data_IF_470870541000
#
_entry.id   IF_470870541000
#
_cell.length_a   1.000
_cell.length_b   1.000
_cell.length_c   1.000
_cell.angle_alpha   90.00
_cell.angle_beta   90.00
_cell.angle_gamma   90.00
#
_symmetry.space_group_name_H-M   'P 1'
#
loop_
_entity.id
_entity.type
_entity.pdbx_description
1 polymer ?
#
# COMPACT_ATOMS: atom_id res chain seq x y z
N UNK A 1 14.35 -5.41 10.20
CA UNK A 1 13.68 -3.69 10.88
C UNK A 1 12.25 -4.15 10.40
N UNK A 2 12.13 -2.50 10.97
CA UNK A 2 10.38 -2.20 11.37
C UNK A 2 10.02 -1.97 9.93
N UNK A 3 7.97 -1.55 9.90
CA UNK A 3 8.01 -1.32 8.66
C UNK A 3 8.53 0.14 8.35
N UNK A 4 8.59 0.99 9.12
CA UNK A 4 8.85 2.03 9.07
C UNK A 4 10.40 2.12 8.82
N UNK A 5 11.38 1.34 8.75
CA UNK A 5 12.19 1.77 8.57
C UNK A 5 12.87 0.95 6.86
N UNK A 6 11.62 -0.06 6.48
CA UNK A 6 11.61 -0.53 5.19
C UNK A 6 11.17 0.32 3.84
N UNK A 7 10.03 1.45 4.61
CA UNK A 7 9.70 2.55 4.10
C UNK A 7 11.00 3.66 3.99
N UNK A 8 11.60 3.94 4.64
CA UNK A 8 12.65 5.00 4.42
C UNK A 8 13.91 4.72 3.81
N UNK A 9 13.79 3.39 3.31
CA UNK A 9 15.00 2.86 3.08
C UNK A 9 14.39 2.11 1.40
N UNK A 10 12.78 2.54 0.83
CA UNK A 10 12.54 2.60 -0.34
C UNK A 10 13.93 2.79 -1.36
N UNK A 11 14.41 2.32 -2.42
CA UNK A 11 15.00 2.64 -3.51
C UNK A 11 14.00 3.81 -4.48
N UNK A 12 14.56 5.21 -4.74
CA UNK A 12 14.33 5.88 -5.48
C UNK A 12 14.69 6.15 -7.02
N UNK A 13 13.85 6.30 -8.34
CA UNK A 13 14.82 6.67 -9.48
C UNK A 13 15.50 7.88 -9.74
N UNK A 14 15.84 8.18 -10.38
CA UNK A 14 16.72 9.14 -10.23
C UNK A 14 15.93 10.15 -10.94
N UNK A 15 16.24 11.38 -10.47
CA UNK A 15 15.60 12.48 -10.84
C UNK A 15 14.84 13.09 -11.86
N UNK A 16 13.63 13.45 -12.39
CA UNK A 16 13.15 13.67 -13.51
C UNK A 16 12.40 12.53 -14.10
N UNK A 17 12.83 11.33 -13.58
CA UNK A 17 12.33 10.03 -14.00
C UNK A 17 10.89 10.36 -14.49
N UNK A 18 10.54 10.21 -15.45
CA UNK A 18 8.38 10.26 -15.17
C UNK A 18 7.63 9.01 -14.80
N UNK A 19 6.81 9.56 -14.27
CA UNK A 19 6.27 8.36 -13.28
C UNK A 19 5.09 7.98 -14.91
N UNK A 20 5.44 6.66 -14.69
CA UNK A 20 5.05 5.60 -15.40
C UNK A 20 3.41 4.56 -15.20
N UNK A 21 2.44 4.42 -16.42
CA UNK A 21 1.26 3.94 -16.03
C UNK A 21 1.65 2.51 -16.38
N UNK A 22 0.78 1.60 -15.87
CA UNK A 22 1.21 -0.08 -16.04
C UNK A 22 1.88 -0.55 -16.87
N UNK A 23 1.10 0.34 -18.21
CA UNK A 23 1.83 -0.13 -19.57
C UNK A 23 3.01 0.24 -20.55
N UNK A 24 3.59 1.16 -19.43
CA UNK A 24 4.82 2.01 -19.25
C UNK A 24 4.96 3.16 -20.47
N UNK A 25 3.62 3.64 -20.21
CA UNK A 25 3.16 5.20 -21.19
C UNK A 25 3.41 6.08 -20.34
N UNK A 26 3.84 7.35 -20.30
CA UNK A 26 4.46 8.12 -19.53
C UNK A 26 2.56 8.83 -18.81
N UNK A 27 2.96 9.26 -17.37
CA UNK A 27 1.60 9.81 -16.85
C UNK A 27 1.73 10.72 -16.50
N UNK A 28 1.24 12.16 -17.70
CA UNK A 28 0.83 13.39 -17.58
C UNK A 28 0.42 14.02 -16.99
N UNK A 29 0.43 13.74 -15.52
CA UNK A 29 -0.21 14.23 -14.36
C UNK A 29 1.32 14.69 -14.00
N UNK A 30 2.16 15.76 -13.79
CA UNK A 30 3.42 16.27 -13.21
C UNK A 30 3.40 16.18 -11.33
N UNK A 31 2.30 15.74 -11.09
CA UNK A 31 1.52 15.77 -9.63
C UNK A 31 2.75 14.85 -8.53
N UNK A 32 4.11 14.47 -8.67
CA UNK A 32 4.83 13.56 -8.24
C UNK A 32 6.33 14.16 -7.82
N UNK A 33 6.99 13.93 -6.63
CA UNK A 33 7.96 14.57 -6.34
C UNK A 33 9.03 13.40 -6.62
N UNK A 34 9.33 12.46 -6.60
CA UNK A 34 9.75 11.33 -7.19
C UNK A 34 8.93 9.68 -7.11
N UNK A 35 9.94 8.70 -8.02
CA UNK A 35 9.32 7.87 -8.40
C UNK A 35 9.86 6.64 -7.45
N UNK A 36 9.05 5.90 -6.82
CA UNK A 36 9.86 4.82 -6.41
C UNK A 36 10.78 3.48 -7.16
N UNK A 37 11.74 3.13 -7.43
CA UNK A 37 12.43 1.82 -8.24
C UNK A 37 12.22 0.57 -7.88
N UNK A 38 11.11 0.70 -8.37
CA UNK A 38 10.08 -1.06 -8.20
C UNK A 38 9.96 -1.73 -9.11
N UNK A 39 9.34 -2.57 -9.25
CA UNK A 39 8.95 -3.21 -10.23
C UNK A 39 7.94 -2.61 -11.08
N UNK A 40 7.30 -2.43 -12.40
CA UNK A 40 6.11 -2.07 -12.61
C UNK A 40 4.48 -2.49 -12.44
N UNK A 41 4.01 -1.66 -11.49
CA UNK A 41 2.91 -2.27 -11.23
C UNK A 41 2.32 -3.07 -12.22
N UNK A 42 1.12 -4.01 -11.52
CA UNK A 42 0.28 -4.93 -12.41
C UNK A 42 -1.23 -4.03 -12.98
N UNK A 43 -1.58 -4.17 -13.82
CA UNK A 43 -2.95 -3.44 -14.31
C UNK A 43 -3.43 -2.88 -13.32
N UNK A 44 -3.85 -3.91 -12.32
CA UNK A 44 -5.23 -3.68 -11.38
C UNK A 44 -4.25 -3.20 -10.13
N UNK A 45 -2.86 -2.85 -9.78
CA UNK A 45 -2.50 -2.62 -9.10
C UNK A 45 -2.89 -1.09 -8.85
N UNK A 46 -3.54 -0.92 -8.23
CA UNK A 46 -4.21 1.02 -7.69
C UNK A 46 -3.67 1.35 -6.58
N UNK A 47 -4.26 2.20 -5.99
CA UNK A 47 -4.16 3.31 -4.91
C UNK A 47 -3.86 2.19 -3.43
N UNK A 48 -5.13 0.99 -3.25
CA UNK A 48 -5.25 0.33 -2.27
C UNK A 48 -3.64 -0.62 -2.58
N UNK A 49 -3.95 -1.06 -3.66
CA UNK A 49 -3.50 -2.10 -3.91
C UNK A 49 -1.20 -1.81 -3.75
N UNK A 50 -1.44 -0.61 -4.01
CA UNK A 50 0.17 -0.38 -3.74
C UNK A 50 0.54 -0.06 -2.60
N UNK A 51 -0.23 0.22 -1.45
CA UNK A 51 -0.04 -0.08 0.05
C UNK A 51 0.01 -1.51 0.03
N UNK A 52 -1.02 -2.14 -0.06
CA UNK A 52 -1.09 -3.27 0.14
C UNK A 52 0.34 -4.23 -0.17
N UNK A 53 0.73 -3.87 -1.36
CA UNK A 53 2.32 -4.38 -2.24
C UNK A 53 3.21 -3.77 -1.37
N UNK A 54 3.16 -2.83 -0.84
CA UNK A 54 4.44 -2.29 -0.01
C UNK A 54 4.19 -3.28 1.98
N UNK A 55 3.84 -3.00 2.20
CA UNK A 55 3.44 -4.03 3.48
C UNK A 55 3.75 -5.23 2.89
N UNK A 56 3.28 -5.94 2.13
CA UNK A 56 3.23 -7.45 2.22
C UNK A 56 4.64 -7.97 1.62
N UNK A 57 5.28 -6.77 0.33
CA UNK A 57 6.32 -6.93 0.28
C UNK A 57 7.67 -7.40 1.92
N UNK A 58 7.25 -6.41 2.62
CA UNK A 58 8.35 -6.03 3.98
C UNK A 58 7.92 -7.58 4.54
N UNK A 59 6.14 -7.65 5.18
CA UNK A 59 6.08 -8.95 5.49
C UNK A 59 7.02 -10.64 5.03
N UNK A 60 6.59 -10.30 3.55
CA UNK A 60 7.69 -11.65 3.02
C UNK A 60 8.74 -11.59 3.20
N UNK A 61 9.55 -9.85 2.61
CA UNK A 61 10.82 -10.09 2.94
C UNK A 61 11.62 -10.15 4.36
N UNK A 62 11.00 -10.20 5.30
CA UNK A 62 10.73 -10.94 6.69
C UNK A 62 10.21 -11.98 7.72
N UNK A 63 9.70 -12.90 6.29
CA UNK A 63 9.18 -14.43 6.38
C UNK A 63 8.51 -14.12 7.81
N UNK A 64 7.56 -12.51 7.71
CA UNK A 64 5.96 -12.67 8.75
C UNK A 64 5.18 -13.43 7.97
N UNK A 65 5.12 -14.30 7.51
CA UNK A 65 3.85 -15.15 6.84
C UNK A 65 2.94 -15.31 7.73
N UNK A 66 2.67 -15.12 9.08
CA UNK A 66 1.09 -15.83 9.24
C UNK A 66 0.51 -14.30 9.70
N UNK A 67 1.58 -12.93 9.70
CA UNK A 67 0.88 -11.80 9.38
C UNK A 67 0.21 -11.40 8.23
N UNK A 68 0.73 -12.22 6.90
CA UNK A 68 0.74 -11.62 5.56
C UNK A 68 -0.85 -12.39 4.85
N UNK A 69 -1.50 -11.60 5.47
CA UNK A 69 -3.13 -11.44 5.59
C UNK A 69 -3.76 -10.16 4.85
N UNK A 70 -4.99 -10.42 4.01
CA UNK A 70 -5.94 -9.02 3.92
C UNK A 70 -7.24 -9.74 3.52
N UNK A 71 -8.29 -8.21 3.96
CA UNK A 71 -9.48 -9.39 4.34
C UNK A 71 -10.53 -8.90 3.37
N UNK A 72 -11.17 -9.40 2.46
CA UNK A 72 -11.76 -9.04 0.67
C UNK A 72 -13.11 -7.96 1.55
N UNK A 73 -13.37 -7.99 0.40
CA UNK A 73 -14.76 -6.98 0.41
C UNK A 73 -15.91 -7.67 0.84
N UNK A 74 -16.33 -9.17 0.58
CA UNK A 74 -17.39 -10.13 1.18
C UNK A 74 -16.89 -10.20 2.68
N UNK A 75 -16.12 -10.01 3.21
CA UNK A 75 -15.23 -10.37 4.52
C UNK A 75 -14.68 -11.73 4.64
N UNK A 76 -13.90 -12.28 3.46
CA UNK A 76 -13.30 -13.56 3.55
C UNK A 76 -12.18 -13.18 3.77
N UNK A 77 -10.97 -13.96 4.43
CA UNK A 77 -9.56 -13.19 5.06
C UNK A 77 -8.83 -14.54 4.10
N UNK A 78 -8.05 -13.51 3.21
CA UNK A 78 -6.79 -14.54 2.28
C UNK A 78 -5.18 -14.32 3.29
N UNK A 79 -4.77 -15.52 3.46
CA UNK A 79 -3.95 -15.61 3.54
C UNK A 79 -2.58 -16.00 3.41
N UNK A 80 -1.29 -15.84 3.40
CA UNK A 80 -0.81 -16.64 2.70
C UNK A 80 -0.40 -17.75 2.81
N UNK A 81 -0.45 -18.33 4.31
CA UNK A 81 0.42 -19.80 5.10
C UNK A 81 -0.78 -20.62 4.04
N UNK A 82 -2.22 -20.50 3.85
CA UNK A 82 -2.96 -21.02 2.57
C UNK A 82 -2.27 -21.53 1.31
N UNK A 83 -1.78 -20.13 0.59
CA UNK A 83 -1.37 -20.12 -0.62
C UNK A 83 -0.13 -21.41 -0.60
N UNK A 84 0.77 -20.97 0.25
CA UNK A 84 2.21 -22.23 1.16
C UNK A 84 1.59 -23.72 1.06
N UNK A 85 0.30 -23.88 1.11
CA UNK A 85 -0.28 -25.26 1.75
C UNK A 85 -0.64 -25.40 0.06
N UNK A 86 -0.85 -24.63 -1.19
CA UNK A 86 -1.86 -25.23 -2.37
C UNK A 86 -3.13 -24.89 -2.15
N UNK A 87 -3.57 -23.94 -1.09
CA UNK A 87 -4.65 -23.64 -1.02
C UNK A 87 -4.64 -22.31 -2.01
N UNK A 88 -6.08 -22.14 -2.70
CA UNK A 88 -6.31 -21.06 -3.51
C UNK A 88 -7.92 -20.50 -2.69
N UNK A 89 -8.24 -19.48 -2.92
CA UNK A 89 -9.76 -19.27 -2.51
C UNK A 89 -10.89 -19.89 -4.11
N UNK A 90 -11.77 -20.72 -3.16
CA UNK A 90 -12.98 -21.02 -4.17
C UNK A 90 -13.49 -20.14 -5.34
N UNK A 91 -14.42 -20.73 -5.84
CA UNK A 91 -15.22 -19.76 -7.37
C UNK A 91 -15.57 -18.51 -6.62
N UNK A 92 -16.59 -18.72 -5.53
CA UNK A 92 -17.66 -17.82 -4.80
C UNK A 92 -16.17 -17.24 -3.73
N UNK A 93 -15.37 -17.11 -3.68
CA UNK A 93 -13.93 -16.52 -2.62
C UNK A 93 -15.30 -16.41 -1.20
N UNK A 94 -15.49 -17.84 -1.04
CA UNK A 94 -15.92 -17.59 0.63
C UNK A 94 -15.20 -18.88 1.21
N UNK A 95 -14.36 -19.24 0.87
CA UNK A 95 -13.91 -20.39 1.39
C UNK A 95 -12.71 -20.67 0.29
N UNK A 96 -11.84 -21.86 0.90
CA UNK A 96 -10.45 -22.58 0.10
C UNK A 96 -10.90 -24.17 -0.75
N UNK A 97 -10.33 -23.85 -1.27
CA UNK A 97 -10.11 -25.06 -2.36
C UNK A 97 -8.75 -25.44 -2.57
N UNK A 98 -8.32 -27.08 -2.59
CA UNK A 98 -6.86 -27.11 -3.29
C UNK A 98 -6.75 -28.09 -4.54
N UNK A 99 -6.05 -28.26 -5.37
CA UNK A 99 -6.00 -29.06 -6.22
C UNK A 99 -3.94 -29.93 -6.65
N UNK A 100 -3.92 -30.69 -7.01
CA UNK A 100 -2.73 -31.14 -7.21
C UNK A 100 -1.56 -30.61 -7.94
N UNK A 101 -1.89 -29.91 -8.58
CA UNK A 101 -0.99 -29.14 -9.79
C UNK A 101 -1.42 -27.32 -8.66
N UNK A 102 -1.50 -27.26 -7.87
CA UNK A 102 -1.13 -25.83 -7.42
C UNK A 102 -0.11 -25.43 -6.92
N UNK A 103 0.74 -24.37 -7.31
CA UNK A 103 1.85 -24.01 -6.37
C UNK A 103 2.11 -24.12 -5.21
N UNK A 104 3.00 -24.26 -4.30
CA UNK A 104 3.09 -24.65 -2.86
C UNK A 104 4.53 -23.90 -2.66
N UNK A 105 4.94 -23.93 -1.05
CA UNK A 105 6.10 -23.22 -0.65
C UNK A 105 5.79 -21.71 -0.58
N UNK A 106 6.90 -20.79 -0.09
CA UNK A 106 7.26 -19.42 0.26
C UNK A 106 7.88 -19.36 -1.18
N UNK A 107 7.89 -20.19 -2.62
CA UNK A 107 8.24 -18.85 -3.69
C UNK A 107 7.88 -17.58 -3.98
N UNK A 108 8.33 -16.95 -4.95
CA UNK A 108 8.44 -15.95 -5.29
C UNK A 108 6.98 -15.72 -6.25
N UNK A 109 6.48 -16.88 -6.85
CA UNK A 109 5.87 -17.54 -7.62
C UNK A 109 4.11 -17.56 -6.90
N UNK A 110 4.79 -18.10 -6.17
CA UNK A 110 3.23 -18.19 -5.19
C UNK A 110 2.82 -16.95 -4.46
N UNK A 111 3.93 -16.31 -3.89
CA UNK A 111 3.45 -14.58 -3.38
C UNK A 111 2.78 -13.97 -4.82
N UNK A 112 3.38 -13.59 -6.08
CA UNK A 112 2.88 -13.37 -6.51
C UNK A 112 1.12 -13.58 -6.89
N UNK A 113 0.96 -14.76 -6.98
CA UNK A 113 -0.31 -15.03 -7.17
C UNK A 113 -1.10 -14.79 -6.52
N UNK A 114 -0.51 -14.94 -4.58
CA UNK A 114 -1.19 -14.20 -3.51
C UNK A 114 -1.75 -12.69 -3.78
N UNK A 115 -0.77 -12.07 -4.13
CA UNK A 115 -1.12 -10.87 -4.39
C UNK A 115 -1.74 -10.30 -5.63
N UNK A 116 -2.06 -11.37 -6.54
CA UNK A 116 -2.88 -10.80 -7.83
C UNK A 116 -4.27 -11.12 -7.86
N UNK A 117 -4.42 -12.31 -6.11
CA UNK A 117 -5.72 -12.38 -5.86
C UNK A 117 -6.33 -11.17 -4.95
N UNK A 118 -5.70 -10.97 -3.88
CA UNK A 118 -5.81 -9.61 -3.12
C UNK A 118 -5.79 -8.63 -3.83
N UNK A 119 -5.07 -8.30 -4.98
CA UNK A 119 -5.93 -6.90 -5.98
C UNK A 119 -7.00 -6.89 -6.40
N UNK A 120 -7.02 -8.21 -6.46
CA UNK A 120 -9.18 -8.31 -7.42
C UNK A 120 -10.17 -8.07 -6.15
N UNK A 121 -9.88 -8.71 -5.13
CA UNK A 121 -11.00 -8.56 -4.16
C UNK A 121 -10.81 -7.28 -3.21
N UNK A 122 -9.33 -7.24 -2.45
CA UNK A 122 -9.48 -6.03 -1.38
C UNK A 122 -9.55 -4.76 -2.19
N UNK A 123 -9.57 -3.84 -1.30
CA UNK A 123 -9.65 -2.09 -1.97
C UNK A 123 -10.07 -1.22 -0.17
N UNK A 124 -9.64 -0.21 -0.74
CA UNK A 124 -9.99 0.80 0.62
C UNK A 124 -11.11 0.91 1.72
N UNK A 125 -12.16 -0.15 0.87
CA UNK A 125 -13.70 -0.33 2.00
C UNK A 125 -13.40 -1.67 2.48
N UNK A 126 -12.70 -2.56 1.98
CA UNK A 126 -12.34 -3.59 2.85
C UNK A 126 -11.29 -3.49 3.94
N UNK A 127 -10.08 -2.71 3.17
CA UNK A 127 -9.19 -1.95 3.95
C UNK A 127 -9.56 -1.32 5.47
N UNK A 128 -10.21 -0.21 4.77
CA UNK A 128 -11.18 0.59 6.28
C UNK A 128 -11.75 -0.60 7.54
N UNK A 129 -13.11 -1.00 6.90
CA UNK A 129 -13.80 -1.80 7.63
C UNK A 129 -12.69 -3.29 8.70
N UNK A 130 -11.64 -3.59 7.80
CA UNK A 130 -11.13 -5.37 8.32
C UNK A 130 -10.32 -4.99 9.10
N UNK A 131 -9.67 -3.97 8.27
CA UNK A 131 -7.87 -4.27 8.08
C UNK A 131 -6.92 -3.23 9.10
N UNK A 132 -7.59 -2.21 9.30
CA UNK A 132 -7.20 -0.88 9.66
C UNK A 132 -7.90 -0.52 10.90
N UNK A 133 -7.05 0.24 12.08
CA UNK A 133 -7.90 0.81 13.19
C UNK A 133 -7.68 2.40 13.18
N UNK A 134 -8.80 3.28 13.53
CA UNK A 134 -8.71 3.99 13.14
C UNK A 134 -8.20 5.22 14.46
N UNK A 135 -6.77 5.78 14.22
CA UNK A 135 -6.18 6.40 14.77
C UNK A 135 -6.24 8.21 14.73
N UNK A 136 -6.22 8.98 15.86
CA UNK A 136 -6.05 10.44 16.12
C UNK A 136 -4.79 11.14 15.49
N UNK A 137 -5.32 11.98 14.57
CA UNK A 137 -3.78 12.74 14.17
C UNK A 137 -2.55 12.67 15.08
N UNK A 138 -2.56 13.50 16.18
CA UNK A 138 -2.06 12.94 17.27
C UNK A 138 -1.02 12.13 17.16
N UNK A 139 -1.69 10.65 17.08
CA UNK A 139 -0.73 9.49 17.08
C UNK A 139 -0.21 8.95 15.76
N UNK A 140 -0.56 10.22 14.72
CA UNK A 140 0.17 9.47 13.73
C UNK A 140 1.58 9.30 13.24
N UNK A 141 2.03 8.41 12.50
CA UNK A 141 3.06 7.70 12.51
C UNK A 141 3.28 7.23 11.01
N UNK A 142 4.65 7.03 11.21
CA UNK A 142 5.62 5.83 9.52
C UNK A 142 4.86 4.71 9.56
N UNK A 143 4.16 4.55 8.75
CA UNK A 143 3.12 3.57 8.26
C UNK A 143 1.30 3.38 7.91
N UNK A 144 1.32 4.49 8.67
CA UNK A 144 -0.11 4.85 8.63
C UNK A 144 -0.76 5.22 7.23
N UNK A 145 -2.02 5.47 7.26
CA UNK A 145 -2.40 5.51 6.21
C UNK A 145 -3.48 6.93 5.81
N UNK A 146 -3.52 7.75 5.33
CA UNK A 146 -4.57 8.80 5.21
C UNK A 146 -5.40 7.83 3.85
N UNK A 147 -6.58 7.78 4.62
CA UNK A 147 -7.41 6.46 3.64
C UNK A 147 -9.09 7.14 3.33
N UNK A 148 -9.41 7.20 2.37
CA UNK A 148 -11.03 7.69 2.08
C UNK A 148 -11.62 6.20 1.86
N UNK A 149 -12.44 5.61 2.73
CA UNK A 149 -13.17 4.09 1.63
C UNK A 149 -14.15 4.09 1.00
N UNK A 150 -14.28 3.78 -0.07
CA UNK A 150 -15.24 3.29 -0.53
C UNK A 150 -15.23 3.40 -2.70
N UNK A 151 -16.28 4.10 -2.74
CA UNK A 151 -16.12 3.94 -4.63
C UNK A 151 -16.62 4.90 -5.03
N UNK A 152 -15.76 6.29 -5.42
CA UNK A 152 -14.37 6.42 -5.76
C UNK A 152 -14.10 6.18 -4.52
N UNK A 153 -12.74 5.66 -3.65
CA UNK A 153 -12.13 5.79 -2.75
C UNK A 153 -10.64 6.08 -2.96
N UNK A 154 -9.82 6.50 -1.88
CA UNK A 154 -8.10 6.22 -2.02
C UNK A 154 -7.39 6.31 -1.30
N UNK A 155 -6.13 6.14 -1.30
CA UNK A 155 -5.37 5.86 0.29
C UNK A 155 -3.55 6.58 -0.29
N UNK A 156 -3.61 6.99 0.70
CA UNK A 156 -1.82 6.69 1.00
C UNK A 156 -1.08 6.26 2.15
N UNK A 157 0.28 6.10 1.81
CA UNK A 157 0.92 5.79 3.13
C UNK A 157 1.58 6.60 3.41
N UNK A 158 2.01 7.08 4.70
CA UNK A 158 2.76 7.91 5.44
C UNK A 158 4.34 7.01 5.47
N UNK A 159 5.12 7.70 4.09
CA UNK A 159 6.58 6.94 4.04
C UNK A 159 7.92 7.36 5.20
N UNK A 160 7.79 8.49 5.23
CA UNK A 160 8.59 9.44 6.49
C UNK A 160 7.57 10.70 7.27
N UNK A 161 8.54 11.09 8.18
CA UNK A 161 7.72 11.74 9.23
C UNK A 161 9.16 12.83 9.97
N UNK A 162 8.85 13.85 10.15
CA UNK A 162 9.29 14.57 11.07
C UNK A 162 8.65 15.40 12.02
N UNK A 163 9.07 15.42 13.10
CA UNK A 163 8.02 16.22 14.05
C UNK A 163 8.81 17.27 14.55
N UNK A 164 8.52 18.75 14.57
CA UNK A 164 8.69 19.87 15.66
C UNK A 164 8.88 19.67 17.19
N UNK A 165 9.83 19.64 17.70
CA UNK A 165 10.05 19.19 19.14
C UNK A 165 9.41 20.10 19.94
N UNK A 166 9.38 21.60 19.42
CA UNK A 166 8.50 22.80 20.43
C UNK A 166 6.99 22.59 20.18
N UNK A 167 6.87 22.76 18.96
CA UNK A 167 5.16 23.08 18.44
C UNK A 167 4.71 21.57 18.47
N UNK A 168 5.33 20.33 18.37
CA UNK A 168 4.45 19.34 17.93
C UNK A 168 4.18 19.02 17.01
N UNK A 169 4.54 19.85 16.06
CA UNK A 169 3.60 19.74 14.58
C UNK A 169 4.68 18.51 13.61
N UNK A 170 4.18 17.96 12.94
CA UNK A 170 4.31 16.90 12.38
C UNK A 170 3.73 17.44 10.60
N UNK A 171 5.12 17.10 9.88
CA UNK A 171 5.51 17.10 8.22
C UNK A 171 5.90 15.36 8.17
N UNK A 172 5.14 15.37 6.96
CA UNK A 172 5.17 13.61 6.51
C UNK A 172 5.20 13.79 5.07
N UNK A 173 6.38 12.74 4.13
CA UNK A 173 5.88 12.12 3.00
C UNK A 173 5.46 11.03 2.81
N UNK A 174 4.44 11.23 1.72
CA UNK A 174 3.19 10.07 1.33
C UNK A 174 3.72 9.55 0.16
N UNK A 175 3.20 8.47 0.07
CA UNK A 175 3.96 7.31 -1.19
C UNK A 175 2.43 7.21 -1.69
N UNK A 176 2.13 6.83 -2.88
CA UNK A 176 1.07 6.81 -3.69
C UNK A 176 0.84 5.54 -4.51
N UNK A 177 -0.18 5.19 -5.19
CA UNK A 177 -0.41 4.36 -6.60
C UNK A 177 -1.91 5.25 -6.59
N UNK A 178 -2.15 4.92 -7.94
CA UNK A 178 -3.53 5.47 -8.63
C UNK A 178 -4.14 4.66 -9.53
N UNK A 179 -5.34 5.31 -9.83
CA UNK A 179 -6.39 4.62 -10.65
C UNK A 179 -6.83 5.63 -11.93
N UNK A 180 -6.03 5.11 -13.17
CA UNK A 180 -5.67 3.74 -13.84
C UNK A 180 -4.07 3.44 -12.46
N UNK A 181 -3.54 2.47 -12.38
CA UNK A 181 -2.53 1.98 -12.29
C UNK A 181 -0.97 2.67 -12.59
N UNK A 182 -0.47 3.19 -11.57
CA UNK A 182 0.58 4.09 -12.07
C UNK A 182 1.93 3.15 -11.01
N UNK A 183 3.03 3.75 -11.41
CA UNK A 183 4.11 3.33 -10.64
C UNK A 183 3.82 4.23 -8.95
N UNK A 184 4.44 3.63 -7.69
CA UNK A 184 4.03 3.83 -6.79
C UNK A 184 5.32 4.94 -6.79
N UNK A 185 4.64 5.92 -6.23
CA UNK A 185 5.67 7.81 -6.13
C UNK A 185 5.21 8.09 -4.80
N UNK A 186 5.89 9.09 -4.56
CA UNK A 186 6.15 10.32 -3.69
C UNK A 186 5.56 11.56 -3.91
N UNK A 187 4.73 11.75 -3.38
CA UNK A 187 3.62 12.96 -3.88
C UNK A 187 4.50 14.48 -3.66
N UNK A 188 3.77 15.17 -4.59
CA UNK A 188 4.06 16.53 -4.62
C UNK A 188 3.59 17.18 -3.51
N UNK A 189 3.78 18.21 -2.70
CA UNK A 189 3.05 19.23 -2.13
C UNK A 189 3.07 20.35 -2.94
N UNK A 190 1.83 20.61 -3.37
CA UNK A 190 1.64 21.75 -4.44
C UNK A 190 0.86 23.00 -3.54
N UNK A 191 0.42 22.87 -2.71
CA UNK A 191 -0.31 23.81 -1.74
C UNK A 191 1.42 24.82 -0.86
N UNK A 192 1.82 24.01 -0.89
CA UNK A 192 3.28 24.75 0.22
C UNK A 192 4.63 23.91 -0.50
N UNK A 193 4.79 24.63 -2.03
CA UNK A 193 5.96 24.23 -2.59
C UNK A 193 7.55 24.51 -2.24
N UNK A 194 7.25 24.73 -1.10
CA UNK A 194 8.76 25.35 -0.41
C UNK A 194 9.10 24.26 0.58
N UNK A 195 8.21 23.61 0.80
CA UNK A 195 8.26 22.43 1.80
C UNK A 195 8.27 21.21 1.03
N UNK A 196 7.42 20.54 0.03
CA UNK A 196 8.04 19.86 -0.96
C UNK A 196 8.86 18.79 -0.99
N UNK A 197 8.82 17.58 -0.62
CA UNK A 197 7.57 16.81 -0.85
C UNK A 197 6.84 16.59 0.91
N UNK A 198 7.82 17.56 1.73
CA UNK A 198 6.84 17.18 3.10
C UNK A 198 5.64 18.35 3.18
N UNK A 199 4.64 17.49 3.66
CA UNK A 199 3.22 17.93 3.88
C UNK A 199 2.64 17.98 5.30
N UNK A 200 1.41 18.59 5.44
CA UNK A 200 0.62 18.74 6.62
C UNK A 200 -0.16 18.35 6.08
N UNK A 201 -0.93 17.97 7.50
CA UNK A 201 -2.46 17.04 7.66
C UNK A 201 -3.61 18.20 7.09
N UNK A 202 -3.77 19.18 6.86
CA UNK A 202 -4.61 19.48 5.90
C UNK A 202 -4.67 19.65 4.77
N UNK A 203 -3.94 19.05 3.90
CA UNK A 203 -3.94 18.53 2.43
C UNK A 203 -5.28 17.26 2.82
N UNK A 204 -5.10 16.49 3.83
CA UNK A 204 -5.83 15.37 4.10
C UNK A 204 -7.28 15.69 4.51
N UNK A 205 -7.97 16.92 4.90
CA UNK A 205 -8.99 17.00 4.69
C UNK A 205 -10.08 16.32 4.52
N UNK A 206 -10.34 15.57 5.35
CA UNK A 206 -11.51 14.44 5.03
C UNK A 206 -11.49 12.95 4.74
N UNK A 207 -10.17 12.58 5.09
CA UNK A 207 -9.61 11.42 5.23
C UNK A 207 -9.81 10.52 6.61
N UNK A 208 -9.58 9.84 6.51
CA UNK A 208 -9.35 8.96 7.92
C UNK A 208 -7.68 8.65 8.03
N UNK A 209 -7.68 9.22 9.32
CA UNK A 209 -5.93 8.46 9.91
C UNK A 209 -6.13 7.15 10.27
N UNK A 210 -5.53 5.98 9.89
CA UNK A 210 -5.85 4.88 10.00
C UNK A 210 -4.10 4.15 9.97
N UNK A 211 -3.92 3.45 11.18
CA UNK A 211 -3.28 2.71 11.81
C UNK A 211 -3.15 1.16 10.99
N UNK A 212 -2.05 0.52 10.47
CA UNK A 212 -2.26 -1.12 10.06
C UNK A 212 -2.46 -2.21 11.32
N UNK A 213 -3.59 -2.69 11.30
CA UNK A 213 -3.06 -4.12 12.25
C UNK A 213 -2.36 -4.93 12.71
N UNK A 214 -1.40 -4.62 11.43
CA UNK A 214 -0.37 -5.25 11.41
C UNK A 214 1.02 -4.84 12.11
N UNK A 215 0.49 -4.23 13.51
CA UNK A 215 1.10 -4.09 14.50
C UNK A 215 2.33 -5.32 15.22
#
# INVERSE_FOLDING_TARGET
GSFAEYLRELPLKADGKPLLYWDGKPNDNPAHAAVLDRPMPQRYEQCADTVIHLYADWLYSTKQYDKLRFTFNNGFVCDFEHYMQGYRPNDAVTGWKTQDDYWTGDSRRVYDLYLQQTFLYANTASLFKYDLDKVEYADLSIGDLFIVPGFPGHVVIVADMIVNKTTGEKRFITVQGSMPAVQAHVMLNAEEPEFSPWQSCEIYDGYFVSATYWG
#
